data_IF_788462261338
#
_entry.id   IF_788462261338
#
_cell.length_a   1.000
_cell.length_b   1.000
_cell.length_c   1.000
_cell.angle_alpha   90.00
_cell.angle_beta   90.00
_cell.angle_gamma   90.00
#
_symmetry.space_group_name_H-M   'P 1'
#
loop_
_entity.id
_entity.type
_entity.pdbx_description
1 polymer ?
#
# COMPACT_ATOMS: atom_id res chain seq x y z
N UNK A 1 13.45 14.66 11.48
CA UNK A 1 11.85 14.62 11.57
C UNK A 1 12.46 16.16 12.72
N UNK A 2 11.78 17.11 13.17
CA UNK A 2 12.10 17.88 14.02
C UNK A 2 10.54 18.30 14.85
N UNK A 3 10.66 18.58 15.94
CA UNK A 3 9.53 19.00 16.63
C UNK A 3 8.14 18.58 16.71
N UNK A 4 7.61 17.59 17.21
CA UNK A 4 6.36 16.94 16.70
C UNK A 4 4.99 17.39 17.88
N UNK A 5 5.50 18.35 19.16
CA UNK A 5 5.28 18.91 20.25
C UNK A 5 3.71 18.38 20.55
N UNK A 6 3.86 16.88 20.83
CA UNK A 6 2.40 16.23 21.17
C UNK A 6 1.76 16.30 20.36
N UNK A 7 1.67 16.67 18.88
CA UNK A 7 0.23 16.24 17.42
C UNK A 7 0.32 15.34 17.39
N UNK A 8 -0.85 14.30 17.46
CA UNK A 8 -0.73 13.09 17.05
C UNK A 8 -1.08 12.75 15.85
N UNK A 9 -1.70 14.10 15.46
CA UNK A 9 -2.47 13.92 13.82
C UNK A 9 -1.30 14.07 12.93
N UNK A 10 -0.64 15.46 13.44
CA UNK A 10 0.44 15.48 12.24
C UNK A 10 1.83 14.63 12.61
N UNK A 11 1.63 13.97 13.57
CA UNK A 11 2.88 12.80 13.68
C UNK A 11 2.15 11.87 12.50
N UNK A 12 0.78 11.19 12.87
CA UNK A 12 0.49 10.20 11.75
C UNK A 12 0.25 10.50 10.46
N UNK A 13 0.31 11.89 10.16
CA UNK A 13 0.42 12.27 8.43
C UNK A 13 1.78 12.43 8.30
N UNK A 14 2.69 13.00 9.09
CA UNK A 14 4.10 12.70 8.89
C UNK A 14 4.62 11.19 8.52
N UNK A 15 4.14 10.57 9.07
CA UNK A 15 4.51 9.22 9.18
C UNK A 15 3.70 8.30 8.20
N UNK A 16 2.44 8.71 7.86
CA UNK A 16 2.08 8.22 6.59
C UNK A 16 3.15 8.59 5.47
N UNK A 17 3.30 10.18 5.26
CA UNK A 17 4.18 10.60 4.08
C UNK A 17 5.54 11.11 4.23
N UNK A 18 5.76 10.63 5.50
CA UNK A 18 7.38 10.82 5.60
C UNK A 18 8.37 10.48 4.67
N UNK A 19 8.29 9.98 3.78
CA UNK A 19 10.13 9.18 3.52
C UNK A 19 10.08 9.63 1.51
N UNK A 20 8.75 9.93 1.29
CA UNK A 20 8.74 10.14 -0.20
C UNK A 20 8.70 8.73 -1.21
N UNK A 21 9.18 7.87 -0.25
CA UNK A 21 10.10 6.74 -1.21
C UNK A 21 8.54 5.98 -1.44
N UNK A 22 7.36 5.62 -1.38
CA UNK A 22 6.33 5.39 -2.05
C UNK A 22 5.97 6.18 -3.35
N UNK A 23 5.92 7.31 -2.95
CA UNK A 23 5.77 8.36 -4.19
C UNK A 23 6.48 8.01 -4.93
N UNK A 24 8.19 7.98 -4.93
CA UNK A 24 9.45 7.57 -5.80
C UNK A 24 8.83 6.45 -6.58
N UNK A 25 8.87 5.38 -5.74
CA UNK A 25 8.49 4.22 -6.20
C UNK A 25 7.33 4.16 -7.35
N UNK A 26 6.46 4.44 -6.86
CA UNK A 26 5.05 4.83 -7.77
C UNK A 26 5.48 5.47 -9.00
N UNK A 27 6.24 6.68 -9.42
CA UNK A 27 6.85 7.10 -10.24
C UNK A 27 7.53 6.52 -11.20
N UNK A 28 8.73 5.59 -10.56
CA UNK A 28 9.52 4.64 -11.07
C UNK A 28 8.66 3.54 -11.62
N UNK A 29 7.64 2.89 -11.35
CA UNK A 29 7.36 1.93 -11.61
C UNK A 29 6.20 2.17 -12.44
N UNK A 30 5.38 3.34 -12.82
CA UNK A 30 4.14 3.50 -13.48
C UNK A 30 4.12 4.54 -14.46
N UNK A 31 5.24 5.33 -14.30
CA UNK A 31 5.60 6.43 -15.34
C UNK A 31 5.27 6.43 -16.76
N UNK A 32 5.12 5.07 -17.22
CA UNK A 32 4.48 4.57 -18.86
C UNK A 32 3.53 4.28 -18.73
N UNK A 33 2.54 3.49 -17.35
CA UNK A 33 1.72 2.71 -17.99
C UNK A 33 0.36 3.34 -17.02
N UNK A 34 0.89 4.39 -16.06
CA UNK A 34 -0.50 4.74 -15.43
C UNK A 34 0.24 6.76 -15.91
N UNK A 35 -1.43 7.27 -15.77
CA UNK A 35 -1.58 8.84 -16.20
C UNK A 35 -0.76 9.34 -15.05
N UNK A 36 -0.54 10.99 -14.99
CA UNK A 36 -0.12 11.27 -13.76
C UNK A 36 -1.63 10.87 -12.34
N UNK A 37 -2.62 11.36 -13.06
CA UNK A 37 -3.83 11.56 -11.42
C UNK A 37 -3.93 10.17 -11.45
N UNK A 38 -3.98 8.87 -12.16
CA UNK A 38 -3.81 7.55 -11.74
C UNK A 38 -2.84 6.85 -10.75
N UNK A 39 -1.73 8.17 -11.02
CA UNK A 39 -0.33 7.48 -9.75
C UNK A 39 -0.80 8.31 -8.44
N UNK A 40 -1.27 9.38 -8.95
CA UNK A 40 -1.49 10.38 -7.05
C UNK A 40 -2.88 9.65 -6.65
N UNK A 41 -4.06 8.97 -7.34
CA UNK A 41 -4.95 8.35 -6.83
C UNK A 41 -3.88 6.75 -6.21
N UNK A 42 -3.17 6.51 -6.87
CA UNK A 42 -2.63 5.10 -6.08
C UNK A 42 -1.97 5.48 -4.97
N UNK A 43 -0.80 6.46 -5.18
CA UNK A 43 -0.40 6.70 -3.59
C UNK A 43 -1.35 7.15 -2.78
N UNK A 44 -2.47 8.02 -3.02
CA UNK A 44 -2.94 8.00 -1.97
C UNK A 44 -3.65 7.14 -1.42
N UNK A 45 -4.34 5.97 -1.95
CA UNK A 45 -5.15 4.72 -1.65
C UNK A 45 -3.99 4.07 -0.77
N UNK A 46 -2.52 3.83 -0.82
CA UNK A 46 -1.44 3.79 0.24
C UNK A 46 -1.61 4.41 1.59
N UNK A 47 -1.89 5.54 1.42
CA UNK A 47 -1.61 6.40 2.71
C UNK A 47 -2.81 6.49 3.48
N UNK A 48 -3.73 6.26 2.18
CA UNK A 48 -5.82 6.85 3.05
C UNK A 48 -6.29 5.74 2.11
N UNK A 49 -5.99 4.42 2.61
CA UNK A 49 -7.13 3.13 1.70
C UNK A 49 -8.19 3.58 1.75
N UNK A 50 -8.70 3.56 3.45
CA UNK A 50 -10.97 3.20 3.49
C UNK A 50 -11.34 4.32 3.12
N UNK A 51 -10.71 5.74 3.13
CA UNK A 51 -11.14 7.06 2.64
C UNK A 51 -11.29 7.10 1.22
N UNK A 52 -10.16 7.05 0.66
CA UNK A 52 -9.89 6.47 -1.29
C UNK A 52 -10.48 5.66 -1.46
N UNK A 53 -10.57 4.74 -1.34
CA UNK A 53 -11.48 3.38 -1.74
C UNK A 53 -13.23 4.24 -1.97
N UNK A 54 -13.72 4.52 -0.89
CA UNK A 54 -14.89 4.86 -0.83
C UNK A 54 -15.12 6.24 -2.08
N UNK A 55 -14.37 6.80 -1.96
CA UNK A 55 -14.73 7.67 -3.05
C UNK A 55 -14.45 7.65 -4.41
N UNK A 56 -13.60 6.59 -4.87
CA UNK A 56 -13.29 5.62 -6.44
C UNK A 56 -14.59 4.95 -6.28
N UNK A 57 -15.19 4.06 -5.28
CA UNK A 57 -16.47 3.60 -5.94
C UNK A 57 -17.43 4.20 -5.98
N UNK A 58 -17.76 4.95 -5.68
CA UNK A 58 -18.63 6.46 -5.66
C UNK A 58 -18.98 6.70 -7.31
N UNK A 59 -17.62 6.79 -8.04
CA UNK A 59 -17.28 7.45 -9.42
C UNK A 59 -17.08 6.14 -10.41
N UNK A 60 -16.79 4.98 -10.46
CA UNK A 60 -16.28 4.00 -11.06
C UNK A 60 -17.48 3.00 -11.43
N UNK A 61 -17.87 3.08 -13.03
CA UNK A 61 -19.24 1.95 -13.02
C UNK A 61 -18.58 0.21 -12.96
N UNK A 62 -17.48 -0.05 -12.97
CA UNK A 62 -17.10 -1.31 -13.12
C UNK A 62 -15.98 -1.23 -11.88
N UNK A 63 -16.92 -1.61 -10.60
CA UNK A 63 -16.25 -1.86 -9.51
C UNK A 63 -15.30 -3.05 -9.23
N UNK A 64 -15.42 -3.87 -10.31
CA UNK A 64 -14.59 -5.40 -10.23
C UNK A 64 -13.43 -4.95 -10.60
N UNK A 65 -14.10 -4.32 -11.94
CA UNK A 65 -12.10 -4.31 -12.56
C UNK A 65 -11.66 -2.86 -12.04
N UNK A 66 -12.29 -1.95 -10.99
CA UNK A 66 -11.43 -1.00 -10.51
C UNK A 66 -10.35 -2.21 -9.02
N UNK A 67 -11.09 -2.75 -8.27
CA UNK A 67 -10.60 -3.65 -7.70
C UNK A 67 -9.38 -4.20 -8.41
N UNK A 68 -9.51 -5.16 -9.06
CA UNK A 68 -8.36 -6.05 -10.13
C UNK A 68 -6.85 -4.88 -10.18
N UNK A 69 -7.84 -3.66 -10.95
CA UNK A 69 -6.23 -2.98 -11.52
C UNK A 69 -5.81 -2.47 -10.06
N UNK A 70 -6.69 -1.93 -9.13
CA UNK A 70 -5.87 -1.15 -7.87
C UNK A 70 -4.79 -2.83 -7.08
N UNK A 71 -5.47 -3.90 -7.05
CA UNK A 71 -4.57 -4.97 -6.37
C UNK A 71 -3.48 -5.21 -7.23
N UNK A 72 -3.60 -5.27 -8.49
CA UNK A 72 -2.55 -5.57 -9.33
C UNK A 72 -1.47 -4.69 -9.08
N UNK A 73 -1.42 -2.84 -9.11
CA UNK A 73 -0.86 -2.09 -9.10
C UNK A 73 -0.18 -2.12 -7.75
N UNK A 74 -1.07 -2.81 -6.53
CA UNK A 74 -0.50 -2.52 -5.15
C UNK A 74 0.25 -3.51 -4.93
N UNK A 75 0.20 -4.99 -5.86
CA UNK A 75 0.85 -6.11 -5.34
C UNK A 75 2.60 -5.75 -6.20
N UNK A 76 2.65 -5.16 -7.70
CA UNK A 76 3.97 -4.40 -8.19
C UNK A 76 4.17 -3.56 -7.43
N UNK A 77 3.63 -2.48 -7.03
CA UNK A 77 4.81 -2.09 -6.16
C UNK A 77 5.05 -2.39 -4.62
N UNK A 78 4.06 -3.55 -3.90
CA UNK A 78 4.49 -4.03 -3.11
C UNK A 78 5.91 -5.30 -2.89
N UNK A 79 5.84 -5.96 -4.04
CA UNK A 79 7.06 -6.57 -4.57
C UNK A 79 7.98 -5.60 -4.41
N UNK A 80 7.96 -4.45 -5.30
CA UNK A 80 9.25 -3.69 -5.18
C UNK A 80 9.79 -2.77 -3.81
N UNK A 81 8.58 -2.87 -3.48
CA UNK A 81 9.17 -2.24 -1.67
C UNK A 81 10.01 -3.35 -0.95
N UNK A 82 9.16 -4.56 -0.82
CA UNK A 82 9.28 -6.42 -0.21
C UNK A 82 10.60 -6.37 -0.61
N UNK A 83 10.88 -6.68 -1.96
CA UNK A 83 11.97 -7.08 -2.77
C UNK A 83 13.45 -7.14 -1.42
N UNK A 84 13.81 -6.06 -0.57
CA UNK A 84 14.85 -5.86 -0.12
C UNK A 84 14.93 -6.67 1.33
N UNK A 85 13.91 -7.47 1.78
CA UNK A 85 13.46 -8.45 2.71
C UNK A 85 13.56 -9.82 2.48
N UNK A 86 13.85 -10.53 3.47
CA UNK A 86 13.82 -11.99 3.63
C UNK A 86 12.56 -11.93 3.73
N UNK A 87 11.61 -13.20 3.42
CA UNK A 87 10.22 -13.63 3.83
C UNK A 87 9.76 -13.77 5.28
N UNK A 88 10.82 -13.93 6.01
CA UNK A 88 10.54 -14.41 7.82
C UNK A 88 10.24 -13.03 7.61
N UNK A 89 11.13 -11.63 7.39
CA UNK A 89 10.26 -10.42 8.00
C UNK A 89 9.21 -9.95 7.07
N UNK A 90 8.78 -10.44 6.22
CA UNK A 90 7.58 -9.95 5.03
C UNK A 90 6.51 -10.25 6.09
N UNK A 91 6.69 -11.54 6.32
CA UNK A 91 5.33 -12.50 7.12
C UNK A 91 5.08 -11.95 8.62
N UNK A 92 6.32 -11.55 9.41
CA UNK A 92 5.78 -10.44 10.31
C UNK A 92 5.37 -9.20 10.23
N UNK A 93 5.17 -9.02 9.15
CA UNK A 93 4.79 -7.74 9.06
C UNK A 93 3.14 -8.07 8.41
N UNK A 94 3.13 -8.71 8.13
CA UNK A 94 1.58 -9.00 7.36
C UNK A 94 0.62 -8.89 8.41
N UNK A 95 -0.85 -8.77 8.03
CA UNK A 95 -1.93 -8.79 8.57
C UNK A 95 -2.33 -10.52 8.92
N UNK A 96 -2.32 -11.12 9.84
CA UNK A 96 -2.34 -12.48 10.37
C UNK A 96 -4.00 -13.17 9.36
N UNK A 97 -4.75 -11.62 9.34
CA UNK A 97 -5.59 -12.88 8.34
C UNK A 97 -5.66 -13.25 7.21
N UNK A 98 -4.78 -12.51 6.51
CA UNK A 98 -4.31 -12.10 4.88
C UNK A 98 -3.33 -12.41 5.09
N UNK A 99 -2.11 -12.84 5.53
CA UNK A 99 -0.47 -12.88 5.68
C UNK A 99 -0.18 -14.19 4.45
N UNK A 100 -0.47 -15.16 4.40
CA UNK A 100 -0.68 -16.33 3.22
C UNK A 100 -1.14 -15.90 2.08
N UNK A 101 -2.13 -15.13 1.85
CA UNK A 101 -2.75 -14.61 0.12
C UNK A 101 -1.42 -13.65 0.21
N UNK A 102 -1.19 -12.57 0.75
CA UNK A 102 -0.25 -11.43 0.66
C UNK A 102 1.18 -11.77 0.45
N UNK A 103 1.67 -13.08 1.17
CA UNK A 103 2.92 -13.15 0.86
C UNK A 103 3.13 -13.88 -0.57
N UNK A 104 1.88 -14.75 -0.97
CA UNK A 104 1.75 -15.55 -1.93
C UNK A 104 2.41 -14.58 -2.90
N UNK A 105 0.99 -13.87 -3.33
CA UNK A 105 1.06 -12.51 -4.11
C UNK A 105 2.41 -11.50 -3.89
N UNK A 106 3.00 -11.58 -3.58
CA UNK A 106 4.15 -10.57 -2.77
C UNK A 106 5.49 -11.67 -3.20
N UNK A 107 5.50 -12.49 -3.58
CA UNK A 107 6.74 -13.63 -3.34
C UNK A 107 6.56 -14.43 -4.37
N UNK A 108 5.41 -14.75 -4.90
CA UNK A 108 5.09 -16.25 -6.40
C UNK A 108 6.49 -15.50 -7.38
N UNK A 109 6.95 -16.38 -8.05
CA UNK A 109 8.31 -15.95 -8.74
C UNK A 109 7.30 -16.46 -10.41
N UNK A 110 6.78 -15.19 -10.32
CA UNK A 110 5.66 -15.11 -11.98
C UNK A 110 6.35 -14.19 -12.59
N UNK A 111 6.79 -13.68 -13.76
CA UNK A 111 7.37 -13.22 -14.92
C UNK A 111 6.41 -12.12 -14.72
N UNK A 112 6.58 -10.63 -14.80
CA UNK A 112 5.75 -9.77 -14.56
C UNK A 112 4.44 -9.89 -16.08
N UNK A 113 5.18 -10.91 -17.08
CA UNK A 113 4.19 -10.57 -18.68
C UNK A 113 2.76 -11.98 -18.08
N UNK A 114 3.52 -13.24 -17.26
CA UNK A 114 2.45 -14.05 -16.74
C UNK A 114 1.60 -13.89 -15.76
N UNK A 115 2.00 -12.55 -15.24
CA UNK A 115 0.52 -12.53 -13.85
C UNK A 115 -0.76 -12.64 -14.51
N UNK A 116 -0.64 -12.01 -15.49
CA UNK A 116 -2.07 -11.63 -16.24
C UNK A 116 -3.64 -12.98 -15.67
N UNK A 117 -2.46 -14.19 -16.09
CA UNK A 117 -3.82 -14.99 -15.52
C UNK A 117 -3.22 -15.70 -14.37
N UNK A 118 -2.54 -15.99 -13.49
CA UNK A 118 -2.24 -16.51 -11.80
C UNK A 118 -2.85 -15.96 -11.28
N UNK A 119 -2.51 -14.49 -11.27
CA UNK A 119 -3.96 -13.52 -10.19
C UNK A 119 -5.14 -13.29 -10.53
N UNK A 120 -5.46 -13.34 -11.68
CA UNK A 120 -7.00 -13.11 -12.09
C UNK A 120 -7.99 -14.35 -11.14
N UNK A 121 -7.76 -15.32 -10.90
CA UNK A 121 -8.67 -16.11 -10.19
C UNK A 121 -8.31 -16.18 -8.90
N UNK A 122 -7.16 -15.88 -8.12
CA UNK A 122 -7.27 -15.07 -7.20
C UNK A 122 -7.95 -13.71 -6.00
N UNK A 123 -7.66 -12.64 -7.48
CA UNK A 123 -8.40 -11.62 -7.63
C UNK A 123 -10.12 -11.71 -7.82
N UNK A 124 -10.67 -12.64 -8.78
CA UNK A 124 -12.04 -12.86 -9.01
C UNK A 124 -12.59 -13.90 -7.35
N UNK A 125 -11.65 -14.44 -6.85
CA UNK A 125 -12.15 -15.05 -5.30
C UNK A 125 -12.10 -13.89 -4.53
N UNK A 126 -10.86 -13.27 -4.25
CA UNK A 126 -11.20 -12.06 -3.02
C UNK A 126 -12.15 -11.52 -3.50
N UNK A 127 -13.08 -10.65 -4.65
CA UNK A 127 -13.47 -9.81 -4.89
C UNK A 127 -15.00 -10.60 -4.69
N UNK A 128 -15.12 -11.90 -5.29
CA UNK A 128 -16.20 -12.65 -5.38
C UNK A 128 -16.72 -12.86 -3.75
N UNK A 129 -15.77 -12.59 -3.04
CA UNK A 129 -16.08 -12.92 -1.45
C UNK A 129 -16.18 -11.55 -0.79
N UNK A 130 -15.99 -10.57 -1.38
CA UNK A 130 -15.92 -9.26 -0.44
C UNK A 130 -14.55 -9.05 0.51
N UNK A 131 -14.00 -9.40 0.04
CA UNK A 131 -12.52 -9.24 0.84
C UNK A 131 -12.04 -8.23 -0.26
N UNK A 132 -11.96 -7.49 -1.29
CA UNK A 132 -11.13 -6.47 -2.29
C UNK A 132 -10.30 -5.41 -1.57
N UNK A 133 -11.82 -4.82 -0.63
CA UNK A 133 -11.30 -3.99 0.47
C UNK A 133 -10.40 -3.79 1.48
N UNK A 134 -10.78 -5.13 2.00
CA UNK A 134 -9.86 -5.52 3.30
C UNK A 134 -8.54 -5.73 2.68
N UNK A 135 -8.20 -6.98 1.67
CA UNK A 135 -6.80 -7.04 1.38
C UNK A 135 -6.44 -6.01 0.87
N UNK A 136 -6.86 -4.38 0.56
CA UNK A 136 -6.35 -3.70 0.01
C UNK A 136 -5.82 -2.94 1.08
N UNK A 137 -6.34 -2.90 2.49
CA UNK A 137 -5.88 -2.13 3.20
C UNK A 137 -4.82 -3.00 4.10
N UNK A 138 -5.16 -3.80 4.18
CA UNK A 138 -3.99 -5.23 4.79
C UNK A 138 -2.63 -5.23 3.88
N UNK A 139 -2.59 -4.70 2.43
CA UNK A 139 -1.57 -4.60 1.64
C UNK A 139 -0.90 -3.18 1.59
N UNK A 140 -1.98 -2.31 1.75
CA UNK A 140 -1.03 -0.95 2.08
C UNK A 140 -0.59 -0.46 3.32
N UNK A 141 -1.16 -1.20 4.47
CA UNK A 141 -0.38 -0.86 5.82
C UNK A 141 0.72 -1.84 5.69
N UNK A 142 0.87 -3.07 4.67
CA UNK A 142 2.31 -3.61 4.39
C UNK A 142 3.79 -3.18 3.97
N UNK A 143 2.75 -2.19 3.03
CA UNK A 143 3.49 -1.48 2.03
C UNK A 143 4.24 -0.47 2.96
N UNK A 144 3.24 0.60 3.55
CA UNK A 144 4.17 1.47 4.55
C UNK A 144 5.11 0.83 5.61
N UNK A 145 4.70 -0.30 6.64
CA UNK A 145 5.19 -0.31 7.14
C UNK A 145 7.09 -1.07 6.75
N UNK A 146 6.90 -1.34 5.35
CA UNK A 146 8.03 -1.84 4.65
C UNK A 146 8.93 -0.81 3.33
N UNK A 147 7.71 0.01 3.53
CA UNK A 147 8.59 1.22 2.97
C UNK A 147 9.57 2.14 3.93
N UNK A 148 9.39 2.46 5.16
CA UNK A 148 10.24 2.77 6.37
C UNK A 148 11.31 1.77 6.71
N UNK A 149 12.47 1.75 6.50
CA UNK A 149 12.79 0.96 7.43
C UNK A 149 13.31 1.67 9.18
N UNK A 150 13.38 2.93 9.11
CA UNK A 150 14.25 3.69 10.42
C UNK A 150 13.33 4.78 10.34
N UNK A 151 12.83 5.04 11.55
CA UNK A 151 12.27 6.56 11.81
C UNK A 151 13.45 7.31 12.64
N UNK A 152 13.48 8.15 12.53
CA UNK A 152 14.42 9.39 13.15
C UNK A 152 14.21 10.43 13.58
N UNK A 153 13.38 10.88 14.35
CA UNK A 153 12.75 11.68 15.28
C UNK A 153 13.83 12.66 16.14
N UNK A 154 14.13 14.40 15.82
CA UNK A 154 15.23 14.68 16.26
C UNK A 154 14.54 16.07 17.01
N UNK A 155 14.60 16.57 17.99
CA UNK A 155 13.58 17.30 19.18
C UNK A 155 12.41 16.96 19.61
N UNK A 156 11.66 17.61 20.37
CA UNK A 156 10.90 17.67 21.45
C UNK A 156 9.39 16.91 20.92
N UNK A 157 9.25 15.82 21.21
CA UNK A 157 7.92 14.63 21.14
C UNK A 157 6.63 15.42 21.84
N UNK A 158 6.83 15.84 22.98
CA UNK A 158 5.86 16.01 23.80
C UNK A 158 5.79 16.95 24.76
N UNK A 159 6.47 17.95 24.34
CA UNK A 159 6.76 19.35 24.81
C UNK A 159 5.58 20.78 25.08
N UNK A 160 4.67 20.78 23.81
CA UNK A 160 3.54 21.20 23.86
C UNK A 160 2.38 20.83 23.12
N UNK A 161 2.50 19.92 23.34
CA UNK A 161 0.86 18.79 22.51
C UNK A 161 -0.25 19.12 23.58
N UNK A 162 -1.40 18.30 23.05
CA UNK A 162 -2.48 17.93 24.20
C UNK A 162 -2.34 16.39 24.18
N UNK A 163 -2.00 15.33 23.37
CA UNK A 163 -1.97 14.56 24.15
C UNK A 163 -0.20 13.87 23.87
#
# INVERSE_FOLDING_TARGET
MSDLHGQGDAFEHILNNASGVIRREIERLFVDRLSYDERETLATIVYYPKQKIKLELENVEDTDAWYRATLRNLIVLGRKISSKYTRSRLRKTLDPRFSYIIEELLTARVNFHDLDGYYDEIFDSIIRHDYAERVIVALTDAIKKLAVDKLHIVGDIYDRGTE
#
